data_IF_816739924847
#
_entry.id   IF_816739924847
#
_cell.length_a   1.000
_cell.length_b   1.000
_cell.length_c   1.000
_cell.angle_alpha   90.00
_cell.angle_beta   90.00
_cell.angle_gamma   90.00
#
_symmetry.space_group_name_H-M   'P 1'
#
loop_
_entity.id
_entity.type
_entity.pdbx_description
1 polymer ?
#
# COMPACT_ATOMS: atom_id res chain seq x y z
N UNK A 1 -3.66 23.09 -11.47
CA UNK A 1 -2.27 22.08 -11.28
C UNK A 1 -2.04 21.71 -9.78
N UNK A 2 -1.95 22.36 -8.78
CA UNK A 2 -1.65 21.71 -7.53
C UNK A 2 -2.88 20.96 -7.31
N UNK A 3 -4.00 21.69 -7.43
CA UNK A 3 -5.38 20.39 -7.16
C UNK A 3 -5.11 19.39 -7.55
N UNK A 4 -4.41 18.94 -8.42
CA UNK A 4 -4.68 17.77 -9.41
C UNK A 4 -3.54 16.97 -9.06
N UNK A 5 -2.15 17.85 -8.43
CA UNK A 5 -1.35 17.31 -8.30
C UNK A 5 -0.25 16.61 -9.16
N UNK A 6 -0.04 17.92 -10.55
CA UNK A 6 0.33 17.73 -11.48
C UNK A 6 1.96 18.33 -11.13
N UNK A 7 2.58 18.05 -10.24
CA UNK A 7 3.82 18.60 -10.69
C UNK A 7 5.02 18.89 -11.72
N UNK A 8 4.45 17.94 -12.30
CA UNK A 8 5.47 17.89 -13.85
C UNK A 8 5.28 19.18 -14.57
N UNK A 9 4.32 19.31 -14.61
CA UNK A 9 3.22 20.75 -15.36
C UNK A 9 3.57 21.89 -14.88
N UNK A 10 3.60 21.94 -13.56
CA UNK A 10 3.98 23.42 -12.33
C UNK A 10 5.58 23.08 -12.74
N UNK A 11 6.47 22.16 -12.91
CA UNK A 11 8.23 22.44 -13.00
C UNK A 11 7.84 23.25 -14.48
N UNK A 12 7.55 23.08 -15.58
CA UNK A 12 7.08 23.27 -16.88
C UNK A 12 7.60 24.79 -16.90
N UNK A 13 6.33 25.37 -15.76
CA UNK A 13 6.24 26.71 -15.36
C UNK A 13 7.35 27.69 -14.80
N UNK A 14 8.47 27.25 -14.70
CA UNK A 14 9.78 27.72 -14.47
C UNK A 14 10.05 29.32 -13.58
N UNK A 15 9.62 30.05 -14.66
CA UNK A 15 8.84 31.56 -14.79
C UNK A 15 8.50 32.60 -13.82
N UNK A 16 7.12 31.28 -12.79
CA UNK A 16 6.46 31.50 -11.99
C UNK A 16 7.03 31.01 -10.42
N UNK A 17 7.76 30.28 -10.45
CA UNK A 17 8.13 30.23 -8.80
C UNK A 17 9.33 30.32 -8.68
N UNK A 18 9.40 31.24 -7.58
CA UNK A 18 10.70 30.87 -6.69
C UNK A 18 11.76 29.88 -6.01
N UNK A 19 12.80 29.93 -6.22
CA UNK A 19 13.89 28.79 -6.52
C UNK A 19 13.44 28.34 -5.09
N UNK A 20 13.00 28.25 -3.91
CA UNK A 20 12.39 27.46 -2.83
C UNK A 20 11.46 27.22 -3.27
N UNK A 21 10.20 27.60 -3.81
CA UNK A 21 9.25 26.68 -4.25
C UNK A 21 9.22 26.07 -5.18
N UNK A 22 10.10 26.24 -6.34
CA UNK A 22 10.49 25.06 -7.54
C UNK A 22 11.30 23.91 -6.70
N UNK A 23 12.39 23.93 -5.43
CA UNK A 23 12.47 23.27 -4.92
C UNK A 23 11.40 22.15 -4.35
N UNK A 24 10.61 22.77 -3.76
CA UNK A 24 9.36 22.04 -3.19
C UNK A 24 8.42 21.46 -4.10
N UNK A 25 8.91 22.19 -5.34
CA UNK A 25 7.82 21.19 -6.22
C UNK A 25 8.25 19.95 -6.73
N UNK A 26 9.65 20.01 -6.99
CA UNK A 26 10.65 19.21 -7.79
C UNK A 26 10.71 17.75 -6.52
N UNK A 27 10.70 18.24 -5.20
CA UNK A 27 10.94 16.90 -4.22
C UNK A 27 9.38 16.65 -4.26
N UNK A 28 8.40 16.94 -4.39
CA UNK A 28 7.23 16.52 -4.61
C UNK A 28 6.69 15.99 -5.92
N UNK A 29 7.28 16.04 -6.99
CA UNK A 29 7.02 15.34 -8.37
C UNK A 29 8.14 14.05 -7.88
N UNK A 30 9.29 13.86 -7.68
CA UNK A 30 10.44 13.15 -7.49
C UNK A 30 9.52 12.17 -6.29
N UNK A 31 8.63 12.61 -5.28
CA UNK A 31 8.13 11.57 -4.34
C UNK A 31 6.85 10.42 -5.12
N UNK A 32 6.61 11.29 -6.02
CA UNK A 32 5.52 11.25 -6.44
C UNK A 32 5.81 9.85 -7.67
N UNK A 33 6.89 9.84 -7.86
CA UNK A 33 7.44 8.89 -8.84
C UNK A 33 8.18 7.95 -8.34
N UNK A 34 8.67 7.94 -6.68
CA UNK A 34 8.88 6.68 -6.03
C UNK A 34 10.51 7.06 -6.06
N UNK A 35 11.18 8.50 -6.65
CA UNK A 35 12.53 8.40 -6.14
C UNK A 35 13.13 9.28 -5.47
N UNK A 36 13.53 8.74 -4.22
CA UNK A 36 13.82 9.08 -2.67
C UNK A 36 14.79 9.56 -3.20
N UNK A 37 15.89 9.59 -3.60
CA UNK A 37 16.97 10.28 -3.57
C UNK A 37 17.08 11.21 -4.32
N UNK A 38 16.36 11.63 -5.34
CA UNK A 38 16.00 13.05 -5.84
C UNK A 38 15.65 13.66 -5.06
N UNK A 39 14.69 13.17 -4.73
CA UNK A 39 13.23 13.87 -3.80
C UNK A 39 13.87 14.44 -2.54
N UNK A 40 14.99 13.77 -2.03
CA UNK A 40 15.95 14.53 -0.86
C UNK A 40 16.87 15.54 -1.05
N UNK A 41 17.40 15.25 -2.18
CA UNK A 41 18.05 16.42 -2.86
C UNK A 41 17.79 17.68 -2.86
N UNK A 42 16.24 17.41 -3.64
CA UNK A 42 15.23 18.82 -3.44
C UNK A 42 15.14 19.48 -2.07
N UNK A 43 15.58 18.75 -1.02
CA UNK A 43 15.24 19.33 0.04
C UNK A 43 16.37 19.92 0.95
N UNK A 44 17.17 19.86 0.41
CA UNK A 44 19.12 20.69 0.56
C UNK A 44 18.25 21.96 0.82
N UNK A 45 18.93 22.82 1.75
CA UNK A 45 18.80 24.39 1.86
C UNK A 45 17.34 24.66 2.19
N UNK A 46 16.11 23.65 2.15
CA UNK A 46 14.91 23.86 2.53
C UNK A 46 14.74 24.66 3.64
N UNK A 47 13.84 25.74 4.35
CA UNK A 47 13.78 26.38 5.32
C UNK A 47 12.35 26.20 5.44
N UNK A 48 11.46 25.10 5.71
CA UNK A 48 9.95 25.55 5.45
C UNK A 48 9.09 25.45 6.50
N UNK A 49 9.65 25.27 7.66
CA UNK A 49 8.86 25.54 9.03
C UNK A 49 7.81 24.43 9.28
N UNK A 50 8.34 23.27 8.38
CA UNK A 50 7.89 21.78 9.01
C UNK A 50 8.52 20.70 8.59
N UNK A 51 8.84 19.64 8.40
CA UNK A 51 9.08 18.28 7.82
C UNK A 51 8.55 18.16 6.57
N UNK A 52 8.87 18.06 5.56
CA UNK A 52 8.21 17.57 4.41
C UNK A 52 8.19 16.18 3.43
N UNK A 53 9.32 15.72 4.86
CA UNK A 53 9.69 14.20 4.67
C UNK A 53 9.50 13.80 6.20
N UNK A 54 8.46 12.67 6.21
CA UNK A 54 8.37 12.93 7.90
C UNK A 54 8.94 11.47 8.32
N UNK A 55 10.36 10.96 8.22
CA UNK A 55 10.25 10.03 8.23
C UNK A 55 11.91 9.92 8.69
N UNK A 56 12.10 9.94 10.26
CA UNK A 56 13.26 9.97 11.10
C UNK A 56 13.45 8.40 10.72
N UNK A 57 14.15 7.38 10.91
CA UNK A 57 14.34 6.19 10.78
C UNK A 57 14.09 5.61 12.59
N UNK A 58 13.38 5.50 13.32
CA UNK A 58 13.33 5.03 14.28
C UNK A 58 13.89 3.46 14.37
N UNK A 59 14.45 3.29 15.30
CA UNK A 59 14.78 2.10 15.69
C UNK A 59 14.31 0.91 15.57
N UNK A 60 13.90 0.61 14.33
CA UNK A 60 13.11 -1.19 14.14
C UNK A 60 12.97 -0.62 12.30
N UNK A 61 12.95 -2.47 11.70
CA UNK A 61 12.84 -2.42 10.84
C UNK A 61 11.60 -1.63 9.47
N UNK A 62 11.87 -0.54 9.55
CA UNK A 62 11.14 0.92 9.28
C UNK A 62 10.97 0.81 7.14
N UNK A 63 11.97 0.10 6.57
CA UNK A 63 12.13 0.34 5.52
C UNK A 63 10.78 0.07 5.00
N UNK A 64 10.05 -1.60 5.07
CA UNK A 64 9.21 -1.69 4.25
C UNK A 64 7.52 -0.59 4.88
N UNK A 65 7.51 -0.07 6.08
CA UNK A 65 6.89 1.25 6.28
C UNK A 65 6.72 2.04 5.20
N UNK A 66 8.34 2.78 5.09
CA UNK A 66 8.23 3.64 4.50
C UNK A 66 8.19 3.88 2.72
N UNK A 67 8.33 2.95 3.03
CA UNK A 67 7.86 2.28 1.17
C UNK A 67 6.37 2.40 1.03
N UNK A 68 5.88 1.26 1.63
CA UNK A 68 4.49 1.25 2.12
C UNK A 68 3.68 2.34 1.96
N UNK A 69 4.22 3.47 2.86
CA UNK A 69 3.50 4.82 3.14
C UNK A 69 3.60 5.71 1.67
N UNK A 70 4.97 5.85 1.12
CA UNK A 70 5.11 6.44 -0.07
C UNK A 70 4.23 6.36 -1.33
N UNK A 71 4.32 4.33 -1.41
CA UNK A 71 3.30 4.30 -2.37
C UNK A 71 1.96 4.68 -1.99
N UNK A 72 1.61 4.32 -1.15
CA UNK A 72 -0.44 4.88 -0.55
C UNK A 72 -0.29 5.97 -1.03
N UNK A 73 1.01 6.77 -0.47
CA UNK A 73 0.53 8.45 -1.11
C UNK A 73 0.72 8.79 -2.40
N UNK A 74 1.53 8.00 -3.33
CA UNK A 74 1.58 8.11 -4.69
C UNK A 74 0.21 7.85 -5.53
N UNK A 75 -0.60 6.66 -4.50
CA UNK A 75 -2.19 5.73 -5.33
C UNK A 75 -3.02 7.14 -4.72
N UNK A 76 -2.93 7.89 -3.31
CA UNK A 76 -3.73 8.78 -3.27
C UNK A 76 -3.83 10.39 -4.31
N UNK A 77 -2.71 10.33 -4.54
CA UNK A 77 -2.80 11.50 -5.44
C UNK A 77 -2.95 11.04 -6.72
N UNK A 78 -2.66 9.45 -7.56
CA UNK A 78 -3.26 9.57 -8.51
C UNK A 78 -5.35 9.65 -8.06
N UNK A 79 -5.53 8.99 -7.48
CA UNK A 79 -7.12 9.38 -7.06
C UNK A 79 -7.65 11.13 -6.75
N UNK A 80 -6.83 11.40 -6.54
CA UNK A 80 -6.79 13.16 -6.22
C UNK A 80 -7.27 13.74 -7.84
N UNK A 81 -5.95 13.11 -8.55
CA UNK A 81 -6.06 13.24 -10.02
C UNK A 81 -6.99 13.10 -10.89
N UNK A 82 -8.34 12.41 -10.67
CA UNK A 82 -8.34 11.68 -11.13
C UNK A 82 -8.19 10.36 -12.12
N UNK A 83 -6.90 10.21 -11.73
CA UNK A 83 -6.31 9.17 -12.75
C UNK A 83 -6.00 7.12 -12.24
N UNK A 84 -7.93 7.03 -12.19
CA UNK A 84 -8.32 5.71 -11.61
C UNK A 84 -7.72 4.32 -12.48
N UNK A 85 -7.45 4.41 -13.64
CA UNK A 85 -6.84 3.38 -14.19
C UNK A 85 -5.38 3.55 -13.56
N UNK A 86 -4.11 4.27 -13.21
CA UNK A 86 -3.01 3.88 -12.96
C UNK A 86 -3.54 3.65 -10.95
N UNK A 87 -4.47 4.77 -10.39
CA UNK A 87 -4.74 4.02 -9.36
C UNK A 87 -5.10 2.29 -9.28
N UNK A 88 -5.86 1.87 -9.88
CA UNK A 88 -6.08 0.53 -10.02
C UNK A 88 -5.24 -0.32 -10.50
N UNK A 89 -3.96 -0.38 -11.73
CA UNK A 89 -2.97 -0.80 -12.01
C UNK A 89 -1.87 -1.12 -10.72
N UNK A 90 -2.02 0.00 -9.71
CA UNK A 90 -1.34 0.45 -8.02
C UNK A 90 -1.21 -0.45 -7.13
N UNK A 91 -3.12 -0.69 -7.20
CA UNK A 91 -3.51 -1.49 -5.72
C UNK A 91 -2.65 -3.04 -5.82
N UNK A 92 -2.70 -3.76 -6.37
CA UNK A 92 -1.89 -4.75 -6.43
C UNK A 92 -0.87 -5.30 -6.03
N UNK A 93 0.26 -4.62 -6.11
CA UNK A 93 1.58 -4.50 -5.65
C UNK A 93 1.71 -4.09 -4.37
N UNK A 94 0.75 -3.18 -4.14
CA UNK A 94 0.31 -2.16 -2.74
C UNK A 94 0.20 -3.42 -1.77
N UNK A 95 -1.19 -4.01 -2.01
CA UNK A 95 -2.15 -4.62 -1.33
C UNK A 95 -1.08 -5.98 -0.69
N UNK A 96 0.04 -6.31 -1.65
CA UNK A 96 0.50 -7.51 -1.32
C UNK A 96 1.31 -7.05 -0.36
N UNK A 97 1.93 -5.94 -0.32
CA UNK A 97 2.71 -5.47 0.43
C UNK A 97 2.27 -5.03 2.12
N UNK A 98 0.84 -4.96 2.28
CA UNK A 98 0.01 -4.49 3.40
C UNK A 98 -0.29 -5.55 3.77
N UNK A 99 -0.65 -6.58 2.99
CA UNK A 99 -0.68 -7.90 3.40
C UNK A 99 -0.17 -9.01 4.16
N UNK A 100 1.03 -8.73 3.80
CA UNK A 100 2.43 -9.08 4.15
C UNK A 100 2.96 -8.50 5.52
N UNK A 101 2.24 -6.93 5.56
CA UNK A 101 2.59 -6.85 6.75
C UNK A 101 1.51 -7.26 8.13
N UNK A 102 0.50 -7.32 7.59
CA UNK A 102 -0.33 -7.63 8.80
C UNK A 102 -0.48 -8.91 8.87
N UNK A 103 0.36 -9.90 8.19
CA UNK A 103 0.68 -11.53 8.35
C UNK A 103 1.46 -10.88 9.70
N UNK A 104 2.43 -10.60 9.09
CA UNK A 104 4.02 -10.87 9.64
C UNK A 104 3.15 -9.47 11.62
N UNK A 105 2.85 -9.15 11.62
CA UNK A 105 2.24 -9.21 12.79
C UNK A 105 1.02 -9.88 13.80
N UNK A 106 0.41 -10.26 12.72
CA UNK A 106 -0.37 -11.85 13.28
C UNK A 106 0.55 -13.17 13.66
N UNK A 107 1.23 -13.62 12.68
CA UNK A 107 2.25 -14.50 12.70
C UNK A 107 3.47 -14.38 13.77
N UNK A 108 4.14 -13.48 14.07
CA UNK A 108 4.96 -13.15 15.10
C UNK A 108 4.47 -13.42 16.42
N UNK A 109 2.71 -12.54 17.00
CA UNK A 109 1.97 -12.58 18.32
C UNK A 109 1.63 -13.88 17.99
N UNK A 110 1.22 -14.51 17.38
CA UNK A 110 0.44 -16.14 17.59
C UNK A 110 1.11 -17.19 17.12
N UNK A 111 1.84 -17.15 16.19
CA UNK A 111 2.81 -18.44 16.41
C UNK A 111 4.49 -17.97 15.72
N UNK A 112 4.97 -17.21 16.25
CA UNK A 112 6.13 -16.55 17.09
C UNK A 112 7.28 -16.82 15.54
N UNK A 113 6.46 -16.52 14.30
CA UNK A 113 7.01 -16.83 13.07
C UNK A 113 7.15 -15.33 12.45
N UNK A 114 8.00 -14.92 11.97
CA UNK A 114 7.84 -13.52 11.18
C UNK A 114 7.60 -13.56 9.81
N UNK A 115 7.24 -12.72 8.92
CA UNK A 115 6.56 -12.70 7.76
C UNK A 115 7.68 -13.17 6.43
N UNK A 116 9.15 -12.38 7.10
CA UNK A 116 10.63 -12.53 6.46
C UNK A 116 10.65 -14.12 6.48
N UNK A 117 10.60 -14.85 7.39
CA UNK A 117 11.19 -16.30 7.56
C UNK A 117 10.49 -17.25 6.15
N UNK A 118 9.19 -17.33 6.20
CA UNK A 118 8.52 -17.34 5.44
C UNK A 118 8.93 -16.85 3.49
N UNK A 119 9.23 -15.96 3.39
CA UNK A 119 10.02 -15.31 2.07
C UNK A 119 11.06 -15.60 1.22
N UNK A 120 10.79 -16.27 0.26
CA UNK A 120 12.39 -16.24 -0.57
C UNK A 120 13.00 -14.93 -1.25
N UNK A 121 14.13 -14.78 -0.71
CA UNK A 121 14.84 -13.34 -1.61
C UNK A 121 15.62 -13.78 -2.58
N UNK A 122 15.84 -14.89 -2.85
CA UNK A 122 17.12 -15.20 -3.67
C UNK A 122 16.54 -14.76 -5.20
N UNK A 123 15.84 -13.78 -5.83
CA UNK A 123 15.04 -13.65 -7.06
C UNK A 123 15.64 -11.95 -7.05
N UNK A 124 16.29 -11.19 -6.44
CA UNK A 124 16.86 -10.00 -6.80
C UNK A 124 16.19 -8.90 -6.32
N UNK A 125 14.53 -9.21 -7.11
CA UNK A 125 13.48 -8.15 -7.19
C UNK A 125 12.47 -8.33 -6.24
N UNK A 126 11.99 -9.36 -6.33
CA UNK A 126 10.71 -10.25 -6.09
C UNK A 126 10.63 -11.06 -4.96
N UNK A 127 10.20 -10.43 -3.35
CA UNK A 127 9.88 -11.79 -2.69
C UNK A 127 8.57 -12.41 -3.06
N UNK A 128 8.88 -14.10 -2.99
CA UNK A 128 8.49 -14.84 -3.08
C UNK A 128 8.31 -15.45 -1.60
N UNK A 129 6.59 -15.88 -1.38
CA UNK A 129 6.28 -16.87 -0.36
C UNK A 129 6.46 -18.11 -0.87
N UNK A 130 7.33 -18.73 -0.39
CA UNK A 130 8.18 -19.74 -0.13
C UNK A 130 7.26 -21.48 0.78
N UNK A 131 6.56 -21.86 -0.06
CA UNK A 131 5.79 -22.95 0.06
C UNK A 131 6.54 -23.90 0.94
N UNK A 132 7.83 -24.26 0.64
CA UNK A 132 8.43 -25.63 1.62
C UNK A 132 8.36 -24.35 2.79
N UNK A 133 9.04 -23.45 3.21
CA UNK A 133 8.95 -22.64 3.87
C UNK A 133 7.58 -22.61 5.19
N UNK A 134 6.67 -22.48 4.37
CA UNK A 134 5.52 -22.22 5.05
C UNK A 134 5.27 -23.58 5.28
N UNK A 135 5.43 -24.85 4.91
CA UNK A 135 5.17 -26.49 5.26
C UNK A 135 5.96 -26.51 6.27
N UNK A 136 7.48 -26.44 6.35
CA UNK A 136 8.33 -26.55 7.50
C UNK A 136 7.53 -25.79 8.91
N UNK A 137 7.70 -24.41 8.84
CA UNK A 137 7.12 -23.91 9.89
C UNK A 137 6.10 -23.36 10.11
N UNK A 138 4.91 -23.77 9.53
CA UNK A 138 3.82 -23.65 10.02
C UNK A 138 2.59 -24.46 9.33
N UNK A 139 2.73 -26.13 9.31
CA UNK A 139 2.23 -27.31 8.63
C UNK A 139 0.86 -27.14 9.15
N UNK A 140 0.40 -26.74 10.12
CA UNK A 140 -1.31 -26.37 9.91
C UNK A 140 -1.50 -25.45 9.30
N UNK A 141 -1.06 -24.16 8.77
CA UNK A 141 -1.85 -23.33 8.67
C UNK A 141 -1.92 -23.61 7.06
N UNK A 142 -0.24 -23.90 6.27
CA UNK A 142 -0.24 -24.41 4.89
C UNK A 142 -0.91 -25.74 4.58
N UNK A 143 -1.77 -26.91 5.39
CA UNK A 143 -2.31 -27.65 4.94
C UNK A 143 -3.81 -26.90 5.11
N UNK A 144 -4.70 -25.86 5.92
CA UNK A 144 -5.45 -25.22 5.69
C UNK A 144 -5.72 -24.23 4.30
N UNK A 145 -4.36 -23.65 4.04
CA UNK A 145 -4.32 -23.11 2.43
C UNK A 145 -4.70 -23.76 1.53
N UNK A 146 -4.24 -24.90 1.91
CA UNK A 146 -3.86 -26.00 0.59
C UNK A 146 -5.57 -26.93 -0.03
N UNK A 147 -5.95 -26.71 1.80
CA UNK A 147 -7.44 -27.19 1.41
C UNK A 147 -8.08 -26.25 1.01
N UNK A 148 -8.31 -25.31 1.43
CA UNK A 148 -9.15 -23.76 0.61
C UNK A 148 -8.76 -23.72 -0.73
N UNK A 149 -7.36 -23.90 -1.41
CA UNK A 149 -7.40 -23.92 -2.66
C UNK A 149 -8.33 -24.86 -3.75
N UNK A 150 -8.13 -26.03 -2.73
CA UNK A 150 -8.63 -27.32 -3.68
C UNK A 150 -10.38 -27.19 -4.10
N UNK A 151 -10.87 -26.65 -2.60
CA UNK A 151 -12.26 -26.35 -2.19
C UNK A 151 -12.60 -25.11 -3.29
N UNK A 152 -11.51 -24.73 -3.75
CA UNK A 152 -12.16 -22.84 -4.49
C UNK A 152 -11.63 -23.53 -6.24
N UNK A 153 -10.93 -25.26 -6.59
CA UNK A 153 -11.06 -25.54 -8.04
C UNK A 153 -9.52 -25.13 -8.29
N UNK A 154 -8.31 -24.35 -7.56
CA UNK A 154 -7.11 -23.99 -7.41
C UNK A 154 -6.10 -24.83 -7.37
N UNK A 155 -5.26 -25.36 -8.07
CA UNK A 155 -4.11 -25.49 -8.16
C UNK A 155 -3.51 -25.51 -6.82
N UNK A 156 -2.86 -26.63 -5.92
CA UNK A 156 -2.29 -26.49 -4.69
C UNK A 156 -1.37 -25.78 -4.94
N UNK A 157 -0.78 -24.92 -4.12
CA UNK A 157 0.19 -23.64 -3.69
C UNK A 157 1.53 -24.57 -4.63
N UNK A 158 1.49 -24.08 -6.23
CA UNK A 158 2.99 -23.80 -6.89
C UNK A 158 3.43 -22.46 -6.37
N UNK A 159 4.99 -22.74 -6.37
CA UNK A 159 6.02 -21.24 -6.46
C UNK A 159 5.72 -20.51 -7.23
N UNK A 160 4.69 -19.98 -7.14
CA UNK A 160 3.98 -19.11 -8.36
C UNK A 160 4.13 -17.52 -7.62
N UNK A 161 4.25 -16.45 -8.00
CA UNK A 161 4.17 -14.83 -7.87
C UNK A 161 2.58 -14.95 -6.65
N UNK A 162 3.07 -14.30 -5.57
CA UNK A 162 2.35 -13.45 -4.70
C UNK A 162 0.92 -13.02 -5.27
N UNK A 163 -0.23 -12.93 -4.87
CA UNK A 163 -1.31 -12.69 -5.31
C UNK A 163 -2.24 -12.03 -4.68
N UNK A 164 -3.07 -11.13 -4.47
CA UNK A 164 -3.65 -10.75 -3.18
C UNK A 164 -4.45 -11.91 -3.01
N UNK A 165 -5.61 -12.90 -4.10
CA UNK A 165 -5.93 -14.02 -3.13
C UNK A 165 -5.35 -14.98 -2.52
N UNK A 166 -4.21 -15.64 -3.38
CA UNK A 166 -3.52 -16.31 -2.56
C UNK A 166 -3.85 -15.62 -0.82
N UNK A 167 -2.71 -14.63 -0.86
CA UNK A 167 -3.08 -13.75 0.72
C UNK A 167 -4.21 -13.38 1.62
N UNK A 168 -5.17 -13.64 0.99
CA UNK A 168 -6.08 -13.27 1.68
C UNK A 168 -6.49 -14.82 2.09
N UNK A 169 -6.38 -15.75 1.09
CA UNK A 169 -6.61 -17.49 1.81
C UNK A 169 -5.15 -17.86 3.15
N UNK A 170 -4.63 -16.98 2.81
CA UNK A 170 -3.25 -17.16 3.81
C UNK A 170 -3.74 -16.53 5.59
N UNK A 171 -4.31 -15.45 5.17
CA UNK A 171 -5.01 -14.64 6.54
C UNK A 171 -5.84 -15.17 6.69
N UNK A 172 -6.92 -15.68 5.98
CA UNK A 172 -7.64 -16.60 6.57
C UNK A 172 -7.50 -17.94 7.02
N UNK A 173 -6.40 -18.45 6.78
CA UNK A 173 -6.27 -19.81 7.44
C UNK A 173 -5.45 -19.70 8.84
N UNK A 174 -4.62 -17.96 9.10
CA UNK A 174 -3.80 -17.84 10.05
C UNK A 174 -4.94 -17.62 10.85
N UNK A 175 -5.75 -16.37 10.57
CA UNK A 175 -7.04 -16.38 11.82
C UNK A 175 -7.72 -17.42 12.02
N UNK A 176 -7.81 -18.63 11.27
CA UNK A 176 -8.77 -19.65 11.13
C UNK A 176 -7.58 -20.89 12.64
N UNK A 177 -6.80 -20.36 12.87
CA UNK A 177 -5.62 -21.32 13.82
C UNK A 177 -5.36 -20.44 14.90
N UNK A 178 -5.44 -19.28 15.35
CA UNK A 178 -5.76 -18.64 16.61
C UNK A 178 -6.25 -19.17 17.79
N UNK A 179 -5.50 -19.43 18.38
CA UNK A 179 -6.25 -20.49 19.58
C UNK A 179 -6.56 -19.57 21.22
N UNK A 180 -5.89 -18.69 20.80
CA UNK A 180 -5.66 -17.30 22.31
C UNK A 180 -7.06 -16.74 21.70
N UNK A 181 -8.31 -16.78 22.93
CA UNK A 181 -8.89 -15.11 22.80
C UNK A 181 -8.65 -13.82 21.74
N UNK A 182 -9.23 -13.82 21.03
CA UNK A 182 -9.10 -12.08 20.40
C UNK A 182 -9.77 -11.28 21.52
N UNK A 183 -9.05 -10.22 21.58
CA UNK A 183 -9.84 -8.92 22.20
C UNK A 183 -11.14 -8.55 21.21
N UNK A 184 -11.77 -7.71 21.88
CA UNK A 184 -12.74 -7.37 20.62
C UNK A 184 -12.55 -6.17 19.98
N UNK A 185 -11.45 -5.45 20.12
CA UNK A 185 -10.37 -4.61 19.43
C UNK A 185 -9.73 -5.26 18.38
N UNK A 186 -9.49 -6.36 18.68
CA UNK A 186 -8.81 -6.80 17.38
C UNK A 186 -9.68 -8.30 16.79
N UNK A 187 -10.42 -8.74 16.86
CA UNK A 187 -11.99 -8.84 16.37
C UNK A 187 -12.51 -7.98 15.18
N UNK A 188 -12.62 -7.17 15.49
CA UNK A 188 -13.09 -5.52 14.87
C UNK A 188 -12.24 -5.37 13.98
N UNK A 189 -10.72 -5.51 14.41
CA UNK A 189 -9.65 -5.06 13.35
C UNK A 189 -9.30 -5.92 12.40
N UNK A 190 -9.64 -6.75 12.81
CA UNK A 190 -9.75 -8.19 11.39
C UNK A 190 -10.43 -8.19 10.97
N UNK A 191 -11.95 -8.21 11.48
CA UNK A 191 -12.90 -8.03 10.45
C UNK A 191 -12.45 -7.33 9.12
N UNK A 192 -12.49 -5.76 9.38
CA UNK A 192 -12.08 -4.23 8.71
C UNK A 192 -11.15 -4.87 7.80
N UNK A 193 -9.84 -5.40 8.14
CA UNK A 193 -9.18 -5.83 7.27
C UNK A 193 -9.11 -6.78 6.32
N UNK A 194 -9.60 -7.85 6.74
CA UNK A 194 -10.16 -8.73 6.00
C UNK A 194 -11.31 -8.17 4.63
N UNK A 195 -12.30 -7.52 4.97
CA UNK A 195 -13.37 -6.59 4.49
C UNK A 195 -12.16 -6.05 3.54
N UNK A 196 -11.61 -4.91 3.75
CA UNK A 196 -11.00 -4.19 3.08
C UNK A 196 -10.04 -5.09 1.90
N UNK A 197 -9.46 -6.21 1.94
CA UNK A 197 -8.63 -6.84 1.29
C UNK A 197 -9.62 -7.53 0.46
N UNK A 198 -10.74 -8.05 0.46
CA UNK A 198 -11.49 -9.12 -0.40
C UNK A 198 -12.12 -7.90 -1.04
N UNK A 199 -12.39 -6.43 -0.73
CA UNK A 199 -12.82 -4.91 -1.54
C UNK A 199 -12.36 -5.08 -2.47
N UNK A 200 -10.44 -5.13 -1.99
CA UNK A 200 -9.53 -4.64 -3.46
C UNK A 200 -9.33 -5.75 -4.23
N UNK A 201 -9.45 -6.98 -3.56
CA UNK A 201 -9.27 -8.12 -4.42
C UNK A 201 -10.24 -8.37 -5.52
N UNK A 202 -11.78 -7.86 -5.19
CA UNK A 202 -12.94 -7.96 -6.60
C UNK A 202 -12.44 -6.65 -7.55
N UNK A 203 -12.04 -5.51 -6.50
CA UNK A 203 -11.21 -4.42 -7.78
C UNK A 203 -10.55 -5.02 -8.61
N UNK A 204 -9.21 -5.07 -7.85
CA UNK A 204 -8.48 -5.73 -8.97
C UNK A 204 -8.33 -7.34 -9.92
N UNK A 205 -9.56 -8.10 -9.56
CA UNK A 205 -10.12 -8.80 -10.18
C UNK A 205 -10.59 -8.51 -11.54
N UNK A 206 -11.82 -7.58 -11.09
CA UNK A 206 -12.63 -7.29 -12.39
C UNK A 206 -11.60 -5.82 -13.33
N UNK A 207 -11.39 -5.01 -12.60
CA UNK A 207 -10.26 -3.73 -14.00
C UNK A 207 -8.74 -3.83 -13.93
N UNK A 208 -7.99 -4.76 -13.35
CA UNK A 208 -6.63 -4.81 -13.62
C UNK A 208 -6.28 -5.33 -14.84
N UNK A 209 -6.73 -6.52 -15.76
CA UNK A 209 -6.81 -6.82 -16.86
C UNK A 209 -7.13 -6.30 -18.22
N UNK A 210 -8.67 -5.44 -17.66
CA UNK A 210 -9.16 -4.48 -18.75
C UNK A 210 -8.52 -3.10 -18.74
N UNK A 211 -8.02 -2.76 -17.55
CA UNK A 211 -6.74 -1.81 -17.27
C UNK A 211 -5.51 -1.85 -17.95
N UNK A 212 -5.03 -2.92 -17.53
CA UNK A 212 -3.84 -3.12 -18.32
C UNK A 212 -4.00 -3.39 -20.05
N UNK A 213 -4.65 -3.98 -20.74
CA UNK A 213 -5.07 -4.16 -21.95
C UNK A 213 -6.17 -3.78 -22.92
N UNK A 214 -6.99 -3.04 -22.33
CA UNK A 214 -8.11 -2.93 -23.42
C UNK A 214 -8.67 -1.37 -23.36
N UNK A 215 -6.79 -0.62 -23.11
CA UNK A 215 -7.53 0.92 -22.72
C UNK A 215 -9.19 1.37 -22.15
N UNK A 216 -9.27 0.71 -21.34
CA UNK A 216 -10.78 1.27 -21.00
C UNK A 216 -10.65 2.30 -19.76
N UNK A 217 -11.37 3.33 -20.43
CA UNK A 217 -11.51 4.40 -19.50
C UNK A 217 -11.83 3.85 -17.53
N UNK A 218 -11.67 4.07 -16.84
CA UNK A 218 -12.21 3.91 -15.11
C UNK A 218 -12.78 5.31 -14.93
N UNK A 219 -13.73 5.46 -14.04
CA UNK A 219 -14.14 5.94 -13.52
C UNK A 219 -14.22 6.08 -12.56
N UNK A 220 -14.79 6.84 -11.36
CA UNK A 220 -15.15 6.71 -9.88
C UNK A 220 -16.46 5.99 -9.55
N UNK A 221 -17.77 6.12 -10.59
CA UNK A 221 -18.86 5.52 -10.60
C UNK A 221 -18.80 4.01 -11.05
N UNK A 222 -17.74 3.50 -12.15
CA UNK A 222 -17.79 2.10 -12.56
C UNK A 222 -16.55 1.33 -11.41
N UNK A 223 -15.92 2.09 -10.65
CA UNK A 223 -15.37 1.63 -9.24
C UNK A 223 -16.53 1.50 -8.03
N UNK A 224 -17.24 2.44 -8.07
CA UNK A 224 -18.21 2.34 -6.93
C UNK A 224 -19.58 1.38 -7.20
N UNK A 225 -19.63 1.11 -8.36
CA UNK A 225 -20.38 0.17 -9.00
C UNK A 225 -19.98 -1.44 -8.44
N UNK A 226 -18.55 -1.56 -8.94
CA UNK A 226 -17.89 -3.08 -8.61
C UNK A 226 -17.76 -3.14 -7.02
N UNK A 227 -17.35 -2.22 -5.75
CA UNK A 227 -17.03 -2.44 -4.35
C UNK A 227 -17.87 -1.99 -3.79
N UNK A 228 -19.18 -0.88 -4.54
CA UNK A 228 -19.97 -0.72 -3.39
C UNK A 228 -19.61 1.21 -2.72
N UNK A 229 -18.54 1.38 -2.56
CA UNK A 229 -18.09 2.51 -2.25
C UNK A 229 -16.99 3.10 -3.49
N UNK A 230 -17.04 4.45 -3.30
CA UNK A 230 -16.14 5.39 -4.39
C UNK A 230 -14.46 5.50 -3.71
N UNK A 231 -13.93 5.67 -4.58
CA UNK A 231 -12.38 5.79 -4.44
C UNK A 231 -12.03 6.81 -3.22
N UNK A 232 -12.58 7.70 -2.86
CA UNK A 232 -12.39 8.50 -2.15
C UNK A 232 -12.01 7.52 -0.58
N UNK A 233 -13.51 7.51 -0.44
CA UNK A 233 -14.26 6.17 0.94
C UNK A 233 -12.36 5.29 0.40
N UNK A 234 -12.36 4.57 -0.17
CA UNK A 234 -11.93 3.03 0.06
C UNK A 234 -10.08 3.98 0.20
N UNK A 235 -9.39 5.02 -0.82
CA UNK A 235 -8.68 5.41 0.13
C UNK A 235 -8.60 5.81 1.67
N UNK A 236 -9.48 6.00 2.44
CA UNK A 236 -9.46 6.45 3.60
C UNK A 236 -9.76 4.93 4.44
N UNK A 237 -10.12 4.30 3.48
CA UNK A 237 -10.31 2.72 4.34
C UNK A 237 -9.03 2.23 4.51
N UNK A 238 -7.93 2.19 3.65
CA UNK A 238 -6.96 1.90 3.26
C UNK A 238 -5.75 2.96 3.96
N UNK A 239 -5.98 3.83 4.51
CA UNK A 239 -5.22 4.69 5.64
C UNK A 239 -5.25 4.60 6.74
N UNK A 240 -6.64 4.35 7.06
CA UNK A 240 -7.13 3.66 8.58
C UNK A 240 -6.03 2.00 8.93
N UNK A 241 -6.22 1.27 7.89
CA UNK A 241 -5.98 -0.02 7.70
C UNK A 241 -3.92 0.05 7.86
N UNK A 242 -3.47 1.00 7.10
CA UNK A 242 -2.00 1.43 7.17
C UNK A 242 -1.42 2.10 8.87
N UNK A 243 -2.64 3.06 9.25
CA UNK A 243 -2.78 3.63 10.84
C UNK A 243 -2.79 2.03 12.02
N UNK A 244 -3.42 1.18 11.58
CA UNK A 244 -4.12 0.14 12.18
C UNK A 244 -2.39 -0.76 12.21
N UNK A 245 -1.96 -1.31 11.28
CA UNK A 245 -1.01 -2.16 11.02
C UNK A 245 0.17 -1.34 11.72
N UNK A 246 0.58 0.09 11.37
CA UNK A 246 1.64 0.40 11.58
C UNK A 246 1.24 1.83 12.85
N UNK A 247 0.86 1.02 13.96
CA UNK A 247 0.25 2.06 15.32
C UNK A 247 1.59 3.48 15.64
N UNK A 248 2.65 2.64 15.49
CA UNK A 248 4.19 4.12 15.69
C UNK A 248 3.57 5.15 14.38
N UNK A 249 2.93 5.49 13.29
CA UNK A 249 2.71 5.94 12.02
C UNK A 249 2.34 7.22 12.49
N UNK A 250 2.91 8.12 12.09
CA UNK A 250 2.49 9.35 12.43
C UNK A 250 1.17 9.62 11.20
N UNK A 251 0.06 9.89 11.78
CA UNK A 251 -1.17 10.06 10.69
C UNK A 251 -0.55 11.38 9.90
N UNK A 252 -0.22 12.32 10.64
CA UNK A 252 -0.38 13.65 9.67
C UNK A 252 0.91 13.59 8.72
N UNK A 253 1.21 12.23 8.17
CA UNK A 253 2.25 11.96 6.88
C UNK A 253 1.38 11.77 5.94
N UNK A 254 0.04 11.68 5.94
CA UNK A 254 -0.91 11.34 4.98
C UNK A 254 -1.62 12.52 4.65
N UNK A 255 -1.54 14.05 4.95
CA UNK A 255 -1.56 14.78 4.69
C UNK A 255 -0.55 15.97 4.37
N UNK A 256 0.59 15.11 3.97
CA UNK A 256 2.24 15.82 3.70
C UNK A 256 1.81 16.66 2.25
N UNK A 257 0.95 15.78 1.27
CA UNK A 257 1.07 16.69 0.00
C UNK A 257 0.30 18.01 0.13
N UNK A 258 -1.17 17.88 0.92
CA UNK A 258 -1.81 19.04 1.13
C UNK A 258 -0.88 20.13 2.05
N UNK A 259 -0.37 19.70 3.05
CA UNK A 259 0.01 20.77 3.58
C UNK A 259 1.53 21.61 2.80
N UNK A 260 2.33 20.79 1.81
CA UNK A 260 3.05 21.17 1.17
C UNK A 260 2.54 22.32 -0.18
N UNK A 261 0.95 21.58 -0.53
CA UNK A 261 0.35 22.38 -1.49
C UNK A 261 -0.11 23.97 -1.05
N UNK A 262 -0.74 23.79 0.22
CA UNK A 262 -1.02 24.98 1.33
C UNK A 262 0.08 26.13 1.17
N UNK A 263 1.28 25.46 1.61
CA UNK A 263 2.70 26.47 1.97
C UNK A 263 2.51 27.26 0.19
N UNK A 264 2.79 26.09 -0.98
CA UNK A 264 2.85 26.72 -2.17
C UNK A 264 2.14 27.86 -2.52
N UNK A 265 0.85 26.94 -2.03
CA UNK A 265 -0.27 28.45 -2.47
C UNK A 265 0.04 29.55 -1.69
N UNK A 266 0.45 29.57 -0.40
CA UNK A 266 0.52 31.27 0.30
C UNK A 266 1.60 31.95 -0.17
N UNK A 267 2.58 31.24 -0.84
CA UNK A 267 3.80 31.85 -0.89
C UNK A 267 4.38 31.84 -2.57
N UNK A 268 2.85 31.42 -3.40
CA UNK A 268 3.56 31.64 -4.14
C UNK A 268 2.89 33.38 -5.17
#
# INVERSE_FOLDING_TARGET
LLRRRDYGAILEMKQCLSEPLMKLVAHLHARNSLNDNEAKKHLRGLELGFAPYPCKPGAGDLSDYRQVSEYFLMMKNFQIAERYTDFVLRLNPFLIRLQEAYLDVLLRKYCGVSMKELLDTDYGKYRKLSVQKLHEKLPQIAQKLDQKLLDRKKPVLKENAPSIFIYNLFLESVIGQIKQPLTEQEQVQIKQLVSLFQTCERLNAQFRNSAAHDLVHLTDEKIEQCIGMNTQSLVREIERALIAIYPQCDPALFHIYEKCNQYISVHH
#
